data_IF_945780462266
#
_entry.id   IF_945780462266
#
_cell.length_a   1.000
_cell.length_b   1.000
_cell.length_c   1.000
_cell.angle_alpha   90.00
_cell.angle_beta   90.00
_cell.angle_gamma   90.00
#
_symmetry.space_group_name_H-M   'P 1'
#
loop_
_entity.id
_entity.type
_entity.pdbx_description
1 polymer ?
#
# COMPACT_ATOMS: atom_id res chain seq x y z
N UNK A 1 -4.26 61.79 -88.96
CA UNK A 1 -3.90 60.00 -88.92
C UNK A 1 -2.77 60.51 -88.29
N UNK A 2 -2.20 60.03 -87.14
CA UNK A 2 -1.06 60.01 -86.13
C UNK A 2 -0.86 58.62 -85.81
N UNK A 3 0.61 57.99 -86.28
CA UNK A 3 0.72 57.11 -85.80
C UNK A 3 1.71 57.13 -84.24
N UNK A 4 1.70 56.64 -83.59
CA UNK A 4 2.54 56.68 -82.48
C UNK A 4 2.93 55.20 -82.87
N UNK A 5 4.30 55.62 -81.95
CA UNK A 5 5.35 54.47 -81.93
C UNK A 5 5.77 53.43 -81.47
N UNK A 6 6.57 52.51 -82.48
CA UNK A 6 6.41 51.34 -82.19
C UNK A 6 7.64 51.08 -81.52
N UNK A 7 7.52 50.70 -80.12
CA UNK A 7 8.60 50.39 -79.12
C UNK A 7 9.06 48.96 -78.82
N UNK A 8 10.56 49.45 -79.79
CA UNK A 8 11.42 48.33 -80.03
C UNK A 8 12.05 47.70 -78.96
N UNK A 9 11.50 46.55 -78.13
CA UNK A 9 11.94 46.41 -76.89
C UNK A 9 13.00 45.46 -77.24
N UNK A 10 14.45 45.85 -76.92
CA UNK A 10 16.01 45.18 -77.52
C UNK A 10 15.39 44.05 -75.93
N UNK A 11 14.57 42.83 -75.86
CA UNK A 11 15.40 42.25 -74.77
C UNK A 11 16.47 41.10 -75.37
N UNK A 12 17.13 41.50 -74.67
CA UNK A 12 18.96 40.48 -74.41
C UNK A 12 18.25 39.21 -73.61
N UNK A 13 18.13 38.42 -73.77
CA UNK A 13 17.87 37.30 -72.97
C UNK A 13 18.60 37.40 -72.09
N UNK A 14 17.87 37.36 -70.73
CA UNK A 14 18.50 37.34 -69.62
C UNK A 14 18.54 36.01 -69.36
N UNK A 15 19.80 35.63 -68.50
CA UNK A 15 20.46 34.48 -68.23
C UNK A 15 19.66 33.30 -67.50
N UNK A 16 18.28 32.77 -67.78
CA UNK A 16 17.71 31.85 -66.51
C UNK A 16 18.57 31.31 -66.03
N UNK A 17 19.05 31.96 -64.51
CA UNK A 17 19.36 30.98 -63.84
C UNK A 17 18.63 29.40 -63.25
N UNK A 18 18.88 28.59 -63.42
CA UNK A 18 18.44 27.12 -63.19
C UNK A 18 18.80 27.08 -62.11
N UNK A 19 18.16 27.59 -60.70
CA UNK A 19 18.28 26.97 -59.19
C UNK A 19 17.92 25.84 -59.45
N UNK A 20 19.55 24.67 -59.43
CA UNK A 20 19.18 23.29 -59.02
C UNK A 20 18.79 23.10 -57.70
N UNK A 21 17.95 22.71 -57.77
CA UNK A 21 17.50 22.92 -55.71
C UNK A 21 18.63 21.56 -55.11
N UNK A 22 18.96 21.99 -54.22
CA UNK A 22 19.93 21.36 -53.51
C UNK A 22 19.18 19.83 -53.22
N UNK A 23 19.78 18.84 -53.95
CA UNK A 23 19.54 17.10 -53.20
C UNK A 23 19.70 16.91 -52.11
N UNK A 24 18.04 16.46 -51.53
CA UNK A 24 17.83 16.29 -50.03
C UNK A 24 19.02 15.10 -49.56
N UNK A 25 19.72 15.44 -48.85
CA UNK A 25 20.59 14.47 -48.35
C UNK A 25 19.54 13.21 -47.54
N UNK A 26 19.76 11.72 -47.82
CA UNK A 26 19.11 10.71 -47.42
C UNK A 26 19.64 10.14 -46.29
N UNK A 27 19.06 10.47 -44.87
CA UNK A 27 19.28 10.64 -43.83
C UNK A 27 19.10 9.33 -43.93
N UNK A 28 20.06 7.97 -43.79
CA UNK A 28 19.56 6.61 -43.72
C UNK A 28 20.15 6.46 -42.14
N UNK A 29 19.17 6.09 -41.49
CA UNK A 29 18.95 5.61 -39.66
C UNK A 29 19.90 4.22 -39.77
N UNK A 30 21.02 4.17 -39.48
CA UNK A 30 21.27 3.11 -38.98
C UNK A 30 20.77 2.41 -38.40
N UNK A 31 20.62 1.01 -38.67
CA UNK A 31 19.66 0.18 -37.92
C UNK A 31 20.40 0.28 -36.28
N UNK A 32 19.27 0.26 -35.56
CA UNK A 32 19.64 0.91 -33.82
C UNK A 32 20.35 -0.33 -33.51
N UNK A 33 21.37 -0.57 -32.91
CA UNK A 33 22.22 -1.00 -31.96
C UNK A 33 21.21 -2.21 -31.43
N UNK A 34 20.90 -3.11 -31.26
CA UNK A 34 19.87 -4.24 -30.40
C UNK A 34 20.04 -3.42 -28.77
N UNK A 35 19.16 -2.78 -28.41
CA UNK A 35 19.28 -2.00 -27.19
C UNK A 35 19.57 -3.08 -25.88
N UNK A 36 20.54 -2.89 -25.31
CA UNK A 36 20.53 -4.35 -24.22
C UNK A 36 19.35 -4.13 -23.18
N UNK A 37 18.52 -4.97 -23.44
CA UNK A 37 17.05 -4.92 -22.56
C UNK A 37 17.18 -4.58 -21.22
N UNK A 38 17.29 -3.61 -21.13
CA UNK A 38 17.29 -3.07 -19.57
C UNK A 38 16.19 -4.15 -18.82
N UNK A 39 16.59 -5.06 -18.40
CA UNK A 39 15.57 -6.06 -17.15
C UNK A 39 14.93 -5.29 -16.35
N UNK A 40 13.69 -5.52 -16.28
CA UNK A 40 13.19 -4.41 -15.03
C UNK A 40 13.26 -5.45 -13.86
N UNK A 41 14.21 -4.44 -12.72
CA UNK A 41 14.20 -5.93 -11.62
C UNK A 41 12.95 -6.56 -11.00
N UNK A 42 13.20 -8.22 -10.84
CA UNK A 42 12.39 -8.79 -10.77
C UNK A 42 11.70 -8.60 -8.85
N UNK A 43 11.06 -8.23 -8.47
CA UNK A 43 10.28 -7.88 -7.36
C UNK A 43 10.94 -8.81 -6.26
N UNK A 44 11.71 -9.02 -5.53
CA UNK A 44 12.30 -9.91 -4.71
C UNK A 44 11.32 -10.41 -4.25
N UNK A 45 11.80 -11.71 -3.14
CA UNK A 45 10.50 -12.47 -2.72
C UNK A 45 10.20 -11.81 -1.47
N UNK A 46 8.95 -12.25 -1.01
CA UNK A 46 8.42 -11.42 0.23
C UNK A 46 9.22 -11.93 1.38
N UNK A 47 9.39 -10.62 2.11
CA UNK A 47 9.86 -10.57 3.39
C UNK A 47 9.46 -11.41 4.37
N UNK A 48 10.34 -12.23 5.50
CA UNK A 48 9.89 -12.53 6.29
C UNK A 48 8.55 -12.56 7.03
N UNK A 49 7.86 -13.44 7.71
CA UNK A 49 6.70 -12.93 8.33
C UNK A 49 7.21 -12.35 9.46
N UNK A 50 6.52 -11.18 10.38
CA UNK A 50 6.76 -10.26 10.94
C UNK A 50 6.64 -11.64 12.50
N UNK A 51 7.28 -10.78 13.67
CA UNK A 51 7.26 -11.83 14.83
C UNK A 51 6.23 -11.67 15.79
N UNK A 52 5.76 -12.88 16.43
CA UNK A 52 4.97 -12.70 17.29
C UNK A 52 4.55 -11.79 18.26
N UNK A 53 3.50 -10.96 18.13
CA UNK A 53 3.12 -9.97 19.20
C UNK A 53 3.03 -10.53 20.52
N UNK A 54 3.22 -9.30 21.40
CA UNK A 54 3.25 -9.48 22.73
C UNK A 54 1.84 -10.38 23.33
N UNK A 55 2.00 -11.31 24.84
CA UNK A 55 1.03 -11.38 25.56
C UNK A 55 0.26 -10.91 25.85
N UNK A 56 -1.24 -10.86 25.71
CA UNK A 56 -2.44 -9.30 26.42
C UNK A 56 -2.43 -9.49 27.83
N UNK A 57 -2.32 -8.48 28.15
CA UNK A 57 -2.21 -8.25 29.73
C UNK A 57 -3.24 -9.23 30.37
N UNK A 58 -3.42 -9.87 31.89
CA UNK A 58 -4.49 -10.44 32.26
C UNK A 58 -5.51 -9.76 32.88
N UNK A 59 -6.44 -10.57 32.90
CA UNK A 59 -8.09 -10.12 33.03
C UNK A 59 -8.03 -9.74 34.31
N UNK A 60 -9.28 -8.27 34.53
CA UNK A 60 -9.39 -7.56 35.53
C UNK A 60 -9.78 -9.17 37.35
N UNK A 61 -9.42 -9.28 38.05
CA UNK A 61 -9.28 -10.33 39.65
C UNK A 61 -11.04 -10.10 39.62
N UNK A 62 -11.30 -11.61 40.14
CA UNK A 62 -12.61 -11.34 40.38
C UNK A 62 -12.93 -10.51 41.66
N UNK A 63 -13.75 -9.38 41.75
CA UNK A 63 -13.96 -8.71 43.06
C UNK A 63 -15.49 -8.98 43.32
N UNK A 64 -16.23 -10.13 43.02
CA UNK A 64 -17.74 -10.45 43.46
C UNK A 64 -17.42 -10.99 44.53
N UNK A 65 -18.86 -11.34 45.10
CA UNK A 65 -18.91 -12.64 46.57
C UNK A 65 -19.04 -13.97 45.89
N UNK A 66 -17.89 -14.56 46.40
CA UNK A 66 -17.89 -16.55 45.52
C UNK A 66 -18.86 -16.78 46.60
N UNK A 67 -19.45 -18.38 46.13
CA UNK A 67 -20.29 -19.00 46.95
C UNK A 67 -19.57 -20.68 46.75
N UNK A 68 -19.28 -20.73 48.27
CA UNK A 68 -18.10 -22.00 48.71
C UNK A 68 -19.22 -23.19 49.22
N UNK A 69 -18.66 -24.05 48.93
CA UNK A 69 -19.76 -25.59 49.13
C UNK A 69 -19.30 -26.01 50.15
N UNK A 70 -20.00 -26.93 51.16
CA UNK A 70 -19.10 -28.33 51.99
C UNK A 70 -20.53 -28.67 53.08
N UNK A 71 -19.78 -29.34 53.83
CA UNK A 71 -20.81 -30.03 54.85
C UNK A 71 -20.56 -29.41 56.40
N UNK A 72 -21.43 -29.35 56.71
CA UNK A 72 -21.61 -29.02 58.28
C UNK A 72 -21.24 -27.06 58.24
N UNK A 73 -20.88 -27.03 59.28
CA UNK A 73 -20.81 -25.23 59.95
C UNK A 73 -19.06 -24.69 59.20
N UNK A 74 -18.69 -23.74 58.20
CA UNK A 74 -17.43 -23.35 57.88
C UNK A 74 -16.90 -23.45 59.03
N UNK A 75 -15.75 -23.51 59.24
CA UNK A 75 -14.25 -22.79 59.65
C UNK A 75 -13.37 -22.12 58.57
N UNK A 76 -12.13 -22.45 58.43
CA UNK A 76 -11.50 -21.53 57.58
C UNK A 76 -11.02 -22.53 55.92
N UNK A 77 -11.63 -21.46 55.19
CA UNK A 77 -11.74 -21.83 54.09
C UNK A 77 -10.85 -21.04 53.03
N UNK A 78 -9.86 -21.93 52.61
CA UNK A 78 -9.02 -20.97 51.82
C UNK A 78 -8.95 -20.41 50.51
N UNK A 79 -9.04 -19.43 50.70
CA UNK A 79 -8.93 -18.15 49.11
C UNK A 79 -10.63 -17.66 49.24
N UNK A 80 -11.21 -18.15 50.53
CA UNK A 80 -12.59 -17.38 50.49
C UNK A 80 -12.50 -16.25 51.27
N UNK A 81 -13.12 -14.80 51.40
CA UNK A 81 -12.79 -13.71 51.51
C UNK A 81 -14.37 -13.21 52.57
N UNK A 82 -14.07 -12.58 53.35
CA UNK A 82 -14.94 -11.71 53.56
C UNK A 82 -16.24 -10.84 53.23
N UNK A 83 -17.37 -11.38 53.25
CA UNK A 83 -18.95 -11.17 52.62
C UNK A 83 -18.92 -12.68 51.64
N UNK A 84 -17.96 -13.37 51.36
CA UNK A 84 -18.50 -14.60 50.59
C UNK A 84 -19.17 -15.64 51.30
N UNK A 85 -20.06 -16.44 50.40
CA UNK A 85 -21.56 -17.15 51.09
C UNK A 85 -20.58 -18.51 50.94
N UNK A 86 -21.25 -19.55 51.90
CA UNK A 86 -20.79 -20.88 52.27
C UNK A 86 -21.83 -21.44 52.35
N UNK A 87 -22.35 -22.41 51.47
CA UNK A 87 -23.31 -23.03 51.70
C UNK A 87 -23.27 -24.81 52.10
N UNK A 88 -23.88 -25.10 53.18
CA UNK A 88 -23.49 -25.84 54.11
C UNK A 88 -24.91 -27.10 53.04
N UNK A 89 -24.11 -27.99 52.59
CA UNK A 89 -25.39 -29.00 51.43
C UNK A 89 -25.65 -29.67 51.76
N UNK A 90 -25.69 -30.55 53.49
CA UNK A 90 -26.50 -31.69 54.30
C UNK A 90 -27.89 -31.17 54.99
N UNK A 91 -27.68 -29.70 55.11
CA UNK A 91 -28.56 -28.62 56.09
C UNK A 91 -29.59 -27.87 55.20
N UNK A 92 -28.94 -27.23 54.03
CA UNK A 92 -28.86 -26.15 53.09
C UNK A 92 -28.76 -24.61 53.76
N UNK A 93 -28.00 -25.03 55.33
CA UNK A 93 -27.83 -23.82 55.45
C UNK A 93 -27.20 -22.75 55.30
N UNK A 94 -26.79 -21.18 54.56
CA UNK A 94 -26.48 -20.69 53.97
C UNK A 94 -25.46 -19.64 55.26
N UNK A 95 -24.32 -19.61 55.50
CA UNK A 95 -23.53 -18.86 56.34
C UNK A 95 -22.77 -17.51 55.30
N UNK A 96 -22.78 -16.63 55.98
CA UNK A 96 -21.50 -15.31 55.53
C UNK A 96 -19.95 -15.79 56.31
N UNK A 97 -19.23 -15.67 55.24
CA UNK A 97 -17.81 -15.87 56.06
C UNK A 97 -17.05 -14.73 56.28
N UNK A 98 -16.32 -14.33 57.54
CA UNK A 98 -16.06 -13.49 57.88
C UNK A 98 -14.67 -13.51 57.61
#
# INVERSE_FOLDING_TARGET
MTELPRLVIDTEPVPVIELTAPSRPKLTLAAPKPFEQIATPVPGPPGPRGEQGARGEPGPAFSGVATWYGTGEPDVIVGAKPGDLYIDVSTGITYELK
#
